data_IF_828087774590
#
_entry.id   IF_828087774590
#
_cell.length_a   1.000
_cell.length_b   1.000
_cell.length_c   1.000
_cell.angle_alpha   90.00
_cell.angle_beta   90.00
_cell.angle_gamma   90.00
#
_symmetry.space_group_name_H-M   'P 1'
#
loop_
_entity.id
_entity.type
_entity.pdbx_description
1 polymer ?
#
# COMPACT_ATOMS: atom_id res chain seq x y z
N UNK A 1 16.75 5.35 -16.44
CA UNK A 1 16.91 4.78 -15.30
C UNK A 1 16.59 5.19 -14.07
N UNK A 2 16.29 4.25 -13.30
CA UNK A 2 15.06 4.68 -11.79
C UNK A 2 16.23 4.58 -11.20
N UNK A 3 15.60 5.86 -10.17
CA UNK A 3 16.96 6.32 -8.77
C UNK A 3 16.02 5.37 -7.76
N UNK A 4 16.34 4.58 -7.17
CA UNK A 4 15.40 4.22 -5.34
C UNK A 4 16.02 4.79 -4.56
N UNK A 5 15.55 5.34 -3.81
CA UNK A 5 15.66 6.37 -2.69
C UNK A 5 15.25 5.85 -1.49
N UNK A 6 15.45 5.43 -0.47
CA UNK A 6 14.81 5.34 0.72
C UNK A 6 15.43 6.34 2.12
N UNK A 7 13.82 6.76 2.50
CA UNK A 7 14.29 7.69 4.03
C UNK A 7 14.76 7.52 4.95
N UNK A 8 15.36 7.95 5.78
CA UNK A 8 15.63 7.20 6.89
C UNK A 8 14.29 7.06 8.16
N UNK A 9 14.38 6.13 8.76
CA UNK A 9 13.42 6.56 9.60
C UNK A 9 14.13 6.26 10.87
N UNK A 10 14.00 6.92 12.17
CA UNK A 10 14.79 7.05 13.48
C UNK A 10 14.11 5.71 13.79
N UNK A 11 14.68 4.42 14.23
CA UNK A 11 14.00 3.38 14.41
C UNK A 11 13.98 2.17 13.42
N UNK A 12 14.38 1.08 13.89
CA UNK A 12 14.83 0.22 13.10
C UNK A 12 13.33 -0.84 12.72
N UNK A 13 13.16 -1.11 11.05
CA UNK A 13 12.60 -1.87 10.58
C UNK A 13 12.85 -2.75 9.54
N UNK A 14 13.85 -3.68 9.89
CA UNK A 14 14.58 -4.35 8.40
C UNK A 14 13.88 -5.24 7.61
N UNK A 15 12.24 -5.22 8.24
CA UNK A 15 11.43 -5.35 7.25
C UNK A 15 11.11 -4.61 5.49
N UNK A 16 11.47 -3.37 5.63
CA UNK A 16 11.33 -2.33 4.89
C UNK A 16 12.84 -2.78 4.03
N UNK A 17 14.13 -3.23 4.40
CA UNK A 17 15.04 -3.14 3.45
C UNK A 17 15.04 -4.59 1.97
N UNK A 18 13.61 -5.65 2.39
CA UNK A 18 13.73 -6.72 1.64
C UNK A 18 13.09 -6.65 0.42
N UNK A 19 12.17 -5.46 0.43
CA UNK A 19 10.98 -4.87 -0.17
C UNK A 19 11.55 -4.03 -1.79
N UNK A 20 13.09 -3.77 -0.83
CA UNK A 20 13.94 -2.67 -2.11
C UNK A 20 15.13 -4.21 -3.10
N UNK A 21 14.57 -4.97 -2.82
CA UNK A 21 15.83 -6.25 -3.21
C UNK A 21 15.48 -6.95 -4.66
N UNK A 22 14.32 -6.52 -4.57
CA UNK A 22 13.49 -7.36 -5.34
C UNK A 22 13.87 -7.03 -7.45
N UNK A 23 13.95 -7.55 -8.46
CA UNK A 23 13.79 -8.30 -9.52
C UNK A 23 14.34 -6.75 -10.69
N UNK A 24 14.54 -5.73 -10.48
CA UNK A 24 14.79 -4.55 -11.49
C UNK A 24 16.55 -4.18 -11.70
N UNK A 25 16.72 -4.51 -12.85
CA UNK A 25 18.48 -4.20 -12.65
C UNK A 25 18.61 -2.46 -13.57
N UNK A 26 17.81 -2.15 -14.31
CA UNK A 26 17.85 -0.61 -14.66
C UNK A 26 17.43 0.50 -13.06
N UNK A 27 18.23 0.07 -12.02
CA UNK A 27 17.97 0.62 -10.99
C UNK A 27 18.84 1.39 -10.10
N UNK A 28 19.35 2.34 -9.87
CA UNK A 28 20.31 2.91 -9.23
C UNK A 28 19.76 3.09 -7.60
N UNK A 29 20.46 2.29 -6.94
CA UNK A 29 20.12 1.97 -5.64
C UNK A 29 21.41 3.18 -4.92
N UNK A 30 20.88 3.97 -4.15
CA UNK A 30 21.17 5.01 -3.31
C UNK A 30 21.35 4.94 -1.96
N UNK A 31 21.81 5.76 -1.27
CA UNK A 31 21.74 6.04 0.03
C UNK A 31 20.63 6.49 1.05
N UNK A 32 20.41 5.87 2.42
CA UNK A 32 19.21 6.75 3.05
C UNK A 32 19.04 7.83 2.63
N UNK A 33 18.25 8.47 2.25
CA UNK A 33 17.75 9.94 2.45
C UNK A 33 17.14 10.70 3.61
N UNK A 34 18.20 12.00 4.23
CA UNK A 34 17.63 12.12 5.65
C UNK A 34 16.58 13.58 5.47
N UNK A 35 17.01 13.75 4.60
CA UNK A 35 15.62 15.06 4.62
C UNK A 35 14.18 14.59 4.26
N UNK A 36 13.01 14.81 5.09
CA UNK A 36 11.43 14.40 4.19
C UNK A 36 11.23 15.75 4.14
N UNK A 37 11.00 16.78 4.64
CA UNK A 37 11.04 18.08 3.95
C UNK A 37 11.44 18.09 2.67
N UNK A 38 12.64 18.22 2.36
CA UNK A 38 13.22 19.05 0.84
C UNK A 38 13.46 18.20 -0.18
N UNK A 39 12.61 17.59 -0.28
CA UNK A 39 12.43 16.81 -2.04
C UNK A 39 12.56 17.15 -3.09
N UNK A 40 12.89 18.82 -3.43
CA UNK A 40 13.29 18.99 -4.64
C UNK A 40 14.85 19.08 -4.63
N UNK A 41 15.73 18.26 -3.27
CA UNK A 41 16.88 17.65 -3.47
C UNK A 41 16.96 16.09 -4.17
N UNK A 42 16.05 16.04 -4.28
CA UNK A 42 15.98 14.43 -5.27
C UNK A 42 16.22 14.66 -6.35
N UNK A 43 15.48 15.70 -7.03
CA UNK A 43 15.69 16.30 -8.41
C UNK A 43 17.07 16.36 -8.74
N UNK A 44 18.20 16.92 -7.67
CA UNK A 44 19.82 17.03 -8.09
C UNK A 44 20.34 15.58 -8.08
N UNK A 45 19.94 15.35 -6.71
CA UNK A 45 20.04 13.53 -7.43
C UNK A 45 20.16 12.70 -8.30
N UNK A 46 18.89 12.62 -9.01
CA UNK A 46 18.60 12.20 -10.01
C UNK A 46 19.50 12.92 -10.98
N UNK A 47 19.74 14.01 -11.55
CA UNK A 47 20.51 14.18 -12.73
C UNK A 47 22.39 14.13 -11.94
N UNK A 48 22.27 13.64 -11.02
CA UNK A 48 23.78 13.47 -11.01
C UNK A 48 23.77 12.06 -11.00
N UNK A 49 22.60 11.11 -10.85
CA UNK A 49 22.71 10.12 -11.66
C UNK A 49 22.26 9.55 -12.87
N UNK A 50 22.04 10.83 -13.61
CA UNK A 50 21.30 10.75 -15.05
C UNK A 50 20.11 9.81 -15.13
N UNK A 51 18.97 9.33 -13.99
CA UNK A 51 17.96 9.11 -13.56
C UNK A 51 17.07 10.00 -14.28
N UNK A 52 15.68 9.30 -15.30
CA UNK A 52 14.56 10.27 -15.31
C UNK A 52 13.48 9.96 -14.60
N UNK A 53 13.67 8.64 -13.70
CA UNK A 53 12.47 8.45 -12.64
C UNK A 53 13.28 8.07 -11.47
N UNK A 54 12.38 8.96 -10.55
CA UNK A 54 12.54 8.24 -9.07
C UNK A 54 11.66 7.99 -7.93
N UNK A 55 12.15 7.04 -7.61
CA UNK A 55 11.41 6.18 -6.45
C UNK A 55 11.79 6.79 -5.12
N UNK A 56 10.79 6.98 -4.35
CA UNK A 56 11.68 7.61 -3.05
C UNK A 56 10.40 6.80 -2.37
N UNK A 57 10.91 6.38 -0.82
CA UNK A 57 10.48 5.47 -0.26
C UNK A 57 10.50 6.26 1.34
N UNK A 58 8.93 6.93 1.70
CA UNK A 58 9.04 8.06 2.99
C UNK A 58 8.33 6.81 3.95
N UNK A 59 9.24 6.32 4.90
CA UNK A 59 8.17 5.38 6.02
C UNK A 59 8.14 6.14 7.58
N UNK A 60 7.13 6.68 7.69
CA UNK A 60 6.25 7.36 9.05
C UNK A 60 6.19 6.75 10.33
N UNK A 61 6.68 6.96 11.34
CA UNK A 61 6.70 6.22 12.57
C UNK A 61 7.11 4.64 13.16
N UNK A 62 7.44 4.83 11.92
CA UNK A 62 8.01 2.69 11.41
C UNK A 62 7.19 1.61 11.10
N UNK A 63 6.01 2.52 10.47
CA UNK A 63 4.54 1.89 10.29
C UNK A 63 3.98 1.96 9.33
N UNK A 64 4.04 3.25 9.04
CA UNK A 64 3.21 3.61 7.66
C UNK A 64 4.73 3.91 6.68
N UNK A 65 4.04 3.34 5.23
CA UNK A 65 4.95 3.10 4.27
C UNK A 65 4.26 4.23 2.85
N UNK A 66 4.78 5.74 2.40
CA UNK A 66 4.70 6.10 1.45
C UNK A 66 5.16 6.21 0.21
N UNK A 67 5.15 6.12 -0.89
CA UNK A 67 5.72 6.12 -2.37
C UNK A 67 6.07 7.50 -2.90
N UNK A 68 6.77 7.70 -3.30
CA UNK A 68 7.10 9.14 -4.38
C UNK A 68 7.38 8.42 -5.45
N UNK A 69 6.66 8.29 -6.77
CA UNK A 69 6.90 8.51 -7.85
C UNK A 69 7.11 9.69 -8.98
N UNK A 70 8.02 9.62 -9.41
CA UNK A 70 8.35 11.16 -10.25
C UNK A 70 8.99 10.46 -11.37
N UNK A 71 8.85 11.64 -12.54
CA UNK A 71 8.94 12.11 -13.66
C UNK A 71 10.21 13.08 -13.68
N UNK A 72 11.58 12.86 -13.65
CA UNK A 72 12.21 14.11 -13.31
C UNK A 72 13.03 14.45 -14.45
N UNK A 73 13.05 15.93 -14.71
CA UNK A 73 12.90 17.25 -14.21
C UNK A 73 11.55 17.85 -13.61
N UNK A 74 10.89 17.80 -15.01
CA UNK A 74 9.49 18.27 -15.15
C UNK A 74 8.39 17.78 -14.19
N UNK A 75 8.06 16.58 -13.92
CA UNK A 75 7.16 15.77 -12.92
C UNK A 75 6.32 14.77 -14.62
N UNK A 76 5.10 14.49 -14.13
CA UNK A 76 4.45 14.48 -12.16
C UNK A 76 4.82 14.23 -11.64
N UNK A 77 4.55 14.17 -10.37
CA UNK A 77 4.39 13.40 -8.81
C UNK A 77 3.71 13.12 -8.29
N UNK A 78 3.49 11.23 -8.19
CA UNK A 78 2.33 10.83 -7.48
C UNK A 78 3.14 10.20 -6.18
N UNK A 79 1.84 10.49 -5.23
CA UNK A 79 2.26 9.95 -3.82
C UNK A 79 1.40 8.30 -3.73
N UNK A 80 1.94 7.70 -3.26
CA UNK A 80 1.08 6.29 -3.13
C UNK A 80 1.30 6.39 -1.71
N UNK A 81 0.37 5.42 -0.95
CA UNK A 81 0.44 4.93 0.31
C UNK A 81 0.16 3.31 -0.04
N UNK A 82 1.61 2.81 0.80
CA UNK A 82 1.51 1.29 0.41
C UNK A 82 1.07 0.59 1.34
N UNK A 83 0.25 -0.51 1.24
CA UNK A 83 -0.85 -1.47 2.53
C UNK A 83 0.10 -2.88 1.70
N UNK A 84 -0.47 -4.11 2.86
CA UNK A 84 -0.15 -4.67 2.37
C UNK A 84 1.11 -5.81 1.98
N UNK A 85 1.85 -5.40 2.00
CA UNK A 85 3.36 -5.77 1.97
C UNK A 85 4.09 -6.80 1.89
N UNK A 86 3.66 -7.91 1.08
CA UNK A 86 4.14 -9.31 1.05
C UNK A 86 5.58 -9.81 0.31
N UNK A 87 6.64 -9.37 1.33
CA UNK A 87 7.87 -10.00 0.44
C UNK A 87 8.10 -11.45 -0.02
N UNK A 88 8.88 -11.92 -0.81
CA UNK A 88 9.41 -13.55 -1.01
C UNK A 88 9.17 -14.18 -0.02
N UNK A 89 9.90 -13.73 1.29
CA UNK A 89 10.14 -15.00 2.49
C UNK A 89 9.03 -15.23 3.26
N UNK A 90 7.77 -14.13 3.15
CA UNK A 90 6.99 -14.08 4.43
C UNK A 90 5.62 -15.02 3.78
N UNK A 91 5.35 -15.03 2.06
CA UNK A 91 4.55 -15.94 1.75
C UNK A 91 4.77 -17.05 1.04
N UNK A 92 4.32 -17.95 0.92
CA UNK A 92 4.01 -19.44 0.26
C UNK A 92 4.13 -19.32 -1.66
N UNK A 93 5.08 -17.99 -1.70
CA UNK A 93 5.24 -17.59 -2.92
C UNK A 93 6.44 -18.71 -3.64
N UNK A 94 5.84 -19.90 -4.79
CA UNK A 94 6.81 -20.84 -5.04
C UNK A 94 7.50 -20.05 -6.43
N UNK A 95 7.72 -18.94 -7.01
CA UNK A 95 7.89 -18.44 -8.21
C UNK A 95 8.93 -18.10 -8.22
N UNK A 96 9.83 -18.22 -8.78
CA UNK A 96 11.29 -17.29 -9.60
C UNK A 96 11.47 -16.92 -10.67
N UNK A 97 12.17 -15.80 -10.75
CA UNK A 97 12.41 -15.36 -12.19
C UNK A 97 13.82 -14.51 -12.24
N UNK A 98 14.43 -14.90 -13.26
CA UNK A 98 15.98 -14.57 -13.70
C UNK A 98 15.63 -12.73 -13.31
N UNK A 99 16.82 -12.69 -12.53
CA UNK A 99 17.40 -11.25 -11.88
C UNK A 99 17.65 -10.80 -13.11
N UNK A 100 17.15 -9.09 -13.67
CA UNK A 100 17.28 -8.54 -14.85
C UNK A 100 16.89 -8.99 -16.22
N UNK A 101 15.83 -10.33 -16.31
CA UNK A 101 14.59 -10.40 -17.34
C UNK A 101 13.80 -9.02 -17.31
N UNK A 102 13.10 -8.59 -18.94
CA UNK A 102 12.38 -7.88 -19.09
C UNK A 102 10.88 -8.60 -18.76
N UNK A 103 10.18 -7.66 -17.33
CA UNK A 103 8.71 -8.30 -17.24
C UNK A 103 7.89 -7.71 -18.14
N UNK A 104 6.59 -8.38 -18.57
CA UNK A 104 5.53 -7.94 -19.17
C UNK A 104 4.65 -7.28 -17.89
N UNK A 105 4.47 -6.06 -18.87
CA UNK A 105 3.87 -5.76 -17.26
C UNK A 105 2.11 -5.48 -18.35
N UNK A 106 1.61 -5.83 -17.31
CA UNK A 106 -0.09 -6.44 -17.93
C UNK A 106 -1.00 -5.25 -16.55
N UNK A 107 -1.77 -4.24 -17.72
CA UNK A 107 -2.57 -3.85 -16.95
C UNK A 107 -3.88 -3.78 -17.10
N UNK A 108 -5.18 -4.03 -16.24
CA UNK A 108 -6.20 -3.79 -15.93
C UNK A 108 -6.78 -2.93 -17.00
N UNK A 109 -8.17 -2.85 -17.36
CA UNK A 109 -8.69 -1.98 -17.95
C UNK A 109 -9.44 -0.80 -17.71
N UNK A 110 -9.41 -0.82 -16.05
CA UNK A 110 -9.93 0.01 -15.43
C UNK A 110 -8.66 0.99 -15.66
N UNK A 111 -7.71 1.45 -15.68
CA UNK A 111 -6.29 2.15 -16.07
C UNK A 111 -6.98 3.23 -16.99
N UNK A 112 -7.81 2.34 -17.85
CA UNK A 112 -8.08 3.66 -18.88
C UNK A 112 -9.44 4.64 -18.42
N UNK A 113 -10.00 4.16 -18.02
CA UNK A 113 -11.19 4.78 -17.13
C UNK A 113 -11.40 5.95 -16.86
N UNK A 114 -10.44 6.01 -15.87
CA UNK A 114 -10.29 7.55 -15.48
C UNK A 114 -9.17 8.26 -15.57
N UNK A 115 -8.84 9.25 -16.10
CA UNK A 115 -7.82 10.48 -16.63
C UNK A 115 -6.11 10.10 -15.87
N UNK A 116 -6.37 9.98 -14.19
CA UNK A 116 -5.60 9.68 -13.03
C UNK A 116 -4.89 8.71 -13.16
N UNK A 117 -5.64 7.37 -13.19
CA UNK A 117 -5.17 6.34 -13.71
C UNK A 117 -4.42 6.00 -14.77
N UNK A 118 -4.59 6.73 -15.32
CA UNK A 118 -3.88 6.70 -17.18
C UNK A 118 -2.60 7.36 -16.79
N UNK A 119 -2.51 8.53 -16.54
CA UNK A 119 -1.19 9.06 -15.75
C UNK A 119 -0.52 8.09 -15.59
N UNK A 120 -1.01 7.60 -14.05
CA UNK A 120 -0.20 6.27 -13.39
C UNK A 120 0.25 5.22 -14.03
N UNK A 121 -0.44 4.70 -14.87
CA UNK A 121 -0.10 3.40 -15.76
C UNK A 121 1.14 3.87 -16.85
N UNK A 122 0.92 5.24 -17.16
CA UNK A 122 2.52 5.47 -18.03
C UNK A 122 3.48 5.33 -17.06
N UNK A 123 3.29 6.18 -15.84
CA UNK A 123 4.92 6.41 -14.72
C UNK A 123 4.62 4.62 -14.23
N UNK A 124 4.05 3.93 -14.07
CA UNK A 124 3.94 2.76 -13.88
C UNK A 124 5.17 2.01 -15.11
N UNK A 125 4.88 1.92 -16.43
CA UNK A 125 5.56 1.48 -17.33
C UNK A 125 6.90 1.95 -17.69
N UNK A 126 6.98 3.70 -17.42
CA UNK A 126 8.65 3.87 -17.63
C UNK A 126 9.25 3.33 -15.88
N UNK A 127 8.71 3.37 -14.84
CA UNK A 127 9.38 2.81 -13.97
C UNK A 127 9.42 1.50 -13.47
N UNK A 128 8.35 0.82 -14.10
CA UNK A 128 8.17 -0.61 -13.56
C UNK A 128 9.11 -1.53 -14.76
N UNK A 129 9.42 -0.95 -16.49
CA UNK A 129 9.73 -1.39 -17.26
C UNK A 129 10.64 -1.16 -17.41
N UNK A 130 11.67 -2.60 -18.21
CA UNK A 130 13.10 -1.83 -18.79
C UNK A 130 13.37 -2.07 -20.32
N UNK A 131 13.84 -0.71 -20.45
CA UNK A 131 13.97 -0.50 -21.91
C UNK A 131 14.91 -2.00 -22.68
N UNK A 132 14.86 -1.73 -24.01
CA UNK A 132 15.31 -2.84 -24.90
C UNK A 132 16.94 -2.49 -24.81
N UNK A 133 17.87 -3.20 -24.75
CA UNK A 133 19.54 -3.01 -24.77
C UNK A 133 19.75 -2.33 -23.04
N UNK A 134 19.27 -2.36 -22.15
CA UNK A 134 19.71 -1.95 -20.89
C UNK A 134 20.66 -2.88 -20.57
N UNK A 135 21.55 -2.10 -19.83
CA UNK A 135 22.69 -2.79 -19.13
C UNK A 135 22.59 -3.63 -18.12
N UNK A 136 23.43 -4.81 -18.57
CA UNK A 136 22.82 -6.31 -17.82
C UNK A 136 21.11 -6.89 -17.87
N UNK A 137 20.66 -6.49 -18.95
CA UNK A 137 19.23 -7.06 -19.28
C UNK A 137 19.78 -8.14 -19.94
N UNK A 138 18.68 -9.46 -19.54
CA UNK A 138 18.65 -10.63 -20.14
C UNK A 138 17.63 -10.95 -20.98
N UNK A 139 18.23 -11.80 -22.17
CA UNK A 139 16.96 -11.04 -23.59
C UNK A 139 15.60 -12.67 -23.09
N UNK A 140 15.73 -13.38 -22.16
CA UNK A 140 14.43 -14.23 -22.01
C UNK A 140 13.11 -12.96 -20.78
N UNK A 141 12.16 -13.50 -21.72
CA UNK A 141 10.49 -12.86 -20.95
C UNK A 141 10.60 -14.28 -19.71
N UNK A 142 10.73 -13.79 -18.71
CA UNK A 142 10.49 -15.23 -17.77
C UNK A 142 9.28 -14.68 -16.36
N UNK A 143 8.99 -13.62 -16.16
CA UNK A 143 7.60 -12.82 -15.55
C UNK A 143 7.06 -12.25 -15.87
N UNK A 144 5.85 -11.76 -15.25
CA UNK A 144 4.56 -10.66 -15.79
C UNK A 144 4.88 -9.94 -14.65
N UNK A 145 4.24 -8.77 -14.65
CA UNK A 145 4.11 -7.54 -12.96
C UNK A 145 2.71 -7.36 -13.85
N UNK A 146 1.80 -7.81 -12.88
CA UNK A 146 0.00 -7.34 -12.93
C UNK A 146 -0.29 -6.08 -11.94
N UNK A 147 -0.79 -5.52 -12.99
CA UNK A 147 -1.58 -3.71 -11.96
C UNK A 147 -3.32 -3.93 -12.09
N UNK A 148 -3.81 -4.71 -11.17
CA UNK A 148 -4.97 -4.42 -11.21
C UNK A 148 -6.21 -3.44 -9.60
N UNK A 149 -6.72 -2.88 -10.86
CA UNK A 149 -7.17 -1.79 -9.57
C UNK A 149 -8.97 -2.07 -8.94
N UNK A 150 -9.24 -2.45 -7.84
CA UNK A 150 -10.44 -2.85 -7.10
C UNK A 150 -10.29 -1.51 -5.81
N UNK A 151 -11.07 -1.08 -5.34
CA UNK A 151 -11.87 -0.06 -4.70
C UNK A 151 -10.80 0.98 -4.97
N UNK A 152 -10.25 1.64 -5.70
CA UNK A 152 -9.87 2.64 -5.86
C UNK A 152 -8.25 2.38 -5.57
N UNK A 153 -7.98 1.08 -5.18
CA UNK A 153 -6.41 0.66 -4.71
C UNK A 153 -5.80 -0.07 -6.06
N UNK A 154 -4.65 0.21 -6.26
CA UNK A 154 -3.97 -0.82 -7.22
C UNK A 154 -2.84 -1.99 -6.45
N UNK A 155 -3.46 -3.13 -6.97
CA UNK A 155 -2.67 -4.32 -6.53
C UNK A 155 -1.66 -4.64 -7.49
N UNK A 156 -0.22 -5.03 -7.02
CA UNK A 156 0.58 -5.05 -7.64
C UNK A 156 0.95 -6.52 -7.26
N UNK A 157 1.36 -7.49 -8.23
CA UNK A 157 2.04 -8.82 -8.58
C UNK A 157 2.66 -9.44 -9.04
N UNK A 158 3.92 -10.06 -8.90
CA UNK A 158 4.43 -10.45 -9.91
C UNK A 158 4.27 -12.51 -10.16
N UNK A 159 4.40 -12.83 -11.01
CA UNK A 159 3.65 -13.58 -11.60
C UNK A 159 4.80 -14.52 -12.58
N UNK A 160 5.58 -16.13 -12.20
CA UNK A 160 6.47 -16.58 -13.14
C UNK A 160 5.90 -16.94 -14.08
N UNK A 161 6.38 -17.26 -15.29
CA UNK A 161 5.70 -17.68 -16.65
C UNK A 161 6.63 -19.16 -16.64
N UNK A 162 5.28 -20.03 -15.90
CA UNK A 162 5.78 -21.69 -16.41
C UNK A 162 4.81 -22.18 -17.64
N UNK A 163 6.23 -22.61 -18.87
CA UNK A 163 5.49 -23.01 -20.07
C UNK A 163 5.51 -24.59 -19.62
N UNK A 164 4.60 -25.65 -19.60
CA UNK A 164 4.32 -26.45 -20.27
C UNK A 164 3.96 -26.95 -21.19
N UNK A 165 5.15 -27.71 -21.60
CA UNK A 165 4.79 -28.68 -23.11
C UNK A 165 4.24 -30.10 -22.36
N UNK A 166 2.76 -29.68 -23.41
CA UNK A 166 1.96 -30.66 -23.24
C UNK A 166 2.60 -32.16 -23.88
N UNK A 167 2.89 -32.84 -23.12
CA UNK A 167 3.37 -34.31 -23.13
C UNK A 167 2.37 -35.16 -23.84
N UNK A 168 2.16 -34.97 -25.56
CA UNK A 168 1.29 -35.84 -26.69
C UNK A 168 1.51 -37.26 -25.72
N UNK A 169 -0.01 -37.42 -25.05
CA UNK A 169 -0.34 -38.79 -25.11
C UNK A 169 -2.07 -38.59 -25.18
N UNK A 170 -2.54 -39.54 -26.28
CA UNK A 170 -3.62 -40.13 -26.24
C UNK A 170 -4.91 -39.39 -26.49
N UNK A 171 -5.89 -39.69 -27.71
CA UNK A 171 -5.73 -40.17 -29.22
C UNK A 171 -7.26 -39.32 -29.16
N UNK A 172 -6.42 -39.11 -31.04
CA UNK A 172 -7.45 -38.98 -31.59
C UNK A 172 -8.28 -37.70 -31.90
N UNK A 173 -7.25 -36.95 -32.63
CA UNK A 173 -8.59 -35.91 -33.27
C UNK A 173 -7.41 -34.46 -34.32
N UNK A 174 -6.65 -35.41 -35.21
CA UNK A 174 -5.90 -34.44 -35.65
C UNK A 174 -6.56 -33.42 -36.61
N UNK A 175 -6.72 -32.16 -36.02
CA UNK A 175 -6.57 -30.71 -36.63
C UNK A 175 -5.33 -30.47 -36.94
N UNK A 176 -4.81 -30.09 -38.04
CA UNK A 176 -4.23 -29.16 -38.22
C UNK A 176 -3.52 -27.81 -37.84
N UNK A 177 -2.38 -28.00 -37.36
CA UNK A 177 -1.85 -26.50 -36.44
C UNK A 177 -2.07 -25.24 -37.32
N UNK A 178 -3.16 -24.70 -37.33
CA UNK A 178 -3.29 -23.50 -37.52
C UNK A 178 -2.38 -22.40 -37.95
N UNK A 179 -1.34 -21.86 -38.48
CA UNK A 179 -0.26 -20.87 -38.00
C UNK A 179 -0.18 -19.62 -36.90
N UNK A 180 0.04 -20.16 -36.05
CA UNK A 180 0.45 -19.62 -34.96
C UNK A 180 0.25 -20.05 -33.42
N UNK A 181 -0.37 -20.79 -33.04
CA UNK A 181 -1.10 -21.41 -31.59
C UNK A 181 0.27 -22.52 -31.73
N UNK A 182 1.03 -22.08 -30.47
CA UNK A 182 2.33 -22.83 -29.95
C UNK A 182 1.03 -23.57 -28.77
N UNK A 183 0.66 -25.01 -29.36
CA UNK A 183 0.29 -25.73 -28.51
C UNK A 183 1.02 -25.99 -26.54
N UNK A 184 1.24 -25.18 -25.82
CA UNK A 184 1.67 -24.93 -24.68
C UNK A 184 1.44 -24.53 -24.05
N UNK A 185 0.59 -24.61 -23.08
CA UNK A 185 -0.01 -24.00 -21.80
C UNK A 185 0.67 -23.50 -21.05
N UNK A 186 0.27 -21.93 -20.89
CA UNK A 186 1.34 -20.85 -20.13
C UNK A 186 0.59 -21.18 -18.32
N UNK A 187 1.50 -21.78 -17.64
CA UNK A 187 0.85 -21.46 -16.09
C UNK A 187 1.51 -20.40 -15.21
N UNK A 188 0.82 -19.76 -14.46
CA UNK A 188 1.54 -18.49 -13.80
C UNK A 188 2.08 -18.93 -12.58
N UNK A 189 2.76 -18.99 -12.03
CA UNK A 189 3.45 -19.54 -9.88
C UNK A 189 3.47 -17.70 -9.84
N UNK A 190 3.16 -17.46 -8.50
CA UNK A 190 3.13 -16.25 -7.85
C UNK A 190 4.58 -16.42 -7.07
N UNK A 191 5.73 -15.30 -7.80
CA UNK A 191 6.76 -14.72 -7.27
C UNK A 191 7.21 -14.12 -5.95
N UNK A 192 6.32 -12.68 -5.82
CA UNK A 192 6.40 -11.95 -5.18
C UNK A 192 7.39 -10.20 -5.46
N UNK A 193 7.64 -9.42 -4.64
CA UNK A 193 6.87 -9.03 -3.75
C UNK A 193 5.24 -8.63 -4.03
N UNK A 194 4.11 -8.40 -3.18
CA UNK A 194 2.94 -8.37 -3.48
C UNK A 194 2.61 -7.38 -2.40
N UNK A 195 1.77 -5.86 -3.05
CA UNK A 195 1.49 -4.55 -2.30
C UNK A 195 0.50 -4.15 -2.76
N UNK A 196 -0.40 -2.99 -2.34
CA UNK A 196 -1.21 -2.20 -2.41
C UNK A 196 -0.97 -0.78 -2.39
N UNK A 197 -1.17 -0.54 -3.49
CA UNK A 197 -0.81 1.32 -3.30
C UNK A 197 -1.87 2.03 -3.70
N UNK A 198 -2.41 2.75 -2.60
CA UNK A 198 -3.65 3.98 -2.59
C UNK A 198 -2.78 5.10 -3.11
N UNK A 199 -3.60 5.97 -4.42
CA UNK A 199 -3.21 7.18 -5.01
C UNK A 199 -3.50 7.92 -3.86
N UNK A 200 -3.00 9.06 -3.52
CA UNK A 200 -3.07 10.19 -2.31
C UNK A 200 -3.45 11.49 -3.65
N UNK A 201 -2.07 11.74 -3.68
CA UNK A 201 -2.40 12.97 -4.63
C UNK A 201 -0.80 12.85 -5.96
N UNK A 202 -1.39 13.49 -6.78
CA UNK A 202 -0.75 13.69 -7.95
C UNK A 202 -0.44 15.60 -7.94
N UNK A 203 0.87 15.99 -8.14
CA UNK A 203 1.38 16.95 -7.87
C UNK A 203 2.06 17.11 -9.90
N UNK A 204 1.92 18.42 -10.61
CA UNK A 204 2.16 18.93 -11.61
C UNK A 204 3.90 18.64 -11.95
N UNK A 205 4.36 19.50 -10.66
CA UNK A 205 5.69 19.12 -10.95
C UNK A 205 6.66 17.68 -10.45
N UNK A 206 8.07 17.74 -10.21
CA UNK A 206 8.88 16.89 -10.31
C UNK A 206 9.42 17.41 -8.43
N UNK A 207 9.19 16.49 -7.40
CA UNK A 207 8.23 16.84 -6.42
C UNK A 207 8.31 18.58 -5.89
N UNK A 208 7.09 19.01 -6.13
CA UNK A 208 6.78 19.84 -6.22
C UNK A 208 5.56 21.21 -7.15
N UNK A 209 5.29 21.71 -7.16
CA UNK A 209 4.42 21.98 -8.24
C UNK A 209 2.98 22.11 -7.24
N UNK A 210 1.75 22.71 -7.94
CA UNK A 210 0.25 22.56 -7.66
C UNK A 210 0.16 20.84 -7.70
N UNK A 211 -1.09 20.56 -6.45
CA UNK A 211 -1.93 19.12 -6.62
C UNK A 211 -3.00 19.58 -7.68
N UNK A 212 -2.46 18.47 -8.90
CA UNK A 212 -3.55 18.36 -9.63
C UNK A 212 -4.84 17.42 -9.84
N UNK A 213 -4.52 16.36 -8.68
CA UNK A 213 -5.85 15.50 -8.42
C UNK A 213 -5.06 15.54 -6.78
N UNK A 214 -6.10 14.81 -5.91
CA UNK A 214 -6.25 14.81 -4.38
C UNK A 214 -7.42 13.64 -4.69
N UNK A 215 -6.82 12.50 -3.81
CA UNK A 215 -7.45 11.02 -3.25
C UNK A 215 -8.94 11.70 -2.23
N UNK A 216 -9.98 12.35 -2.17
CA UNK A 216 -10.87 12.28 -1.43
C UNK A 216 -10.73 11.16 -0.28
N UNK A 217 -10.99 9.80 -0.83
CA UNK A 217 -11.22 8.72 -0.15
C UNK A 217 -10.24 7.88 0.99
N UNK A 218 -8.93 8.86 0.59
CA UNK A 218 -8.15 8.35 1.19
C UNK A 218 -8.14 9.20 2.41
N UNK A 219 -8.38 8.07 3.52
CA UNK A 219 -8.02 8.39 4.97
C UNK A 219 -6.59 8.14 5.62
N UNK A 220 -5.82 9.03 6.14
CA UNK A 220 -4.71 8.66 6.66
C UNK A 220 -4.44 7.66 7.83
N UNK A 221 -3.64 6.72 7.94
CA UNK A 221 -3.73 5.67 8.72
C UNK A 221 -3.21 6.56 10.55
N UNK A 222 -2.49 7.68 10.72
CA UNK A 222 -2.76 8.23 12.06
C UNK A 222 -4.11 8.21 12.24
N UNK A 223 -5.08 9.04 11.40
CA UNK A 223 -6.40 10.03 11.64
C UNK A 223 -7.15 8.40 12.36
N UNK A 224 -7.04 6.89 11.20
CA UNK A 224 -7.37 5.87 11.43
C UNK A 224 -7.47 5.27 13.10
N UNK A 225 -6.22 5.73 13.51
CA UNK A 225 -5.41 5.40 14.87
C UNK A 225 -5.73 6.38 15.94
N UNK A 226 -6.89 7.58 15.42
CA UNK A 226 -6.71 8.90 16.44
C UNK A 226 -8.43 8.40 16.74
N UNK A 227 -8.91 8.49 15.72
CA UNK A 227 -10.51 7.95 15.61
C UNK A 227 -10.74 6.76 16.78
N UNK A 228 -9.94 5.38 16.42
CA UNK A 228 -10.06 4.44 17.00
C UNK A 228 -9.97 4.72 18.57
N UNK A 229 -8.46 6.02 18.98
CA UNK A 229 -8.58 5.95 20.01
C UNK A 229 -9.65 6.85 20.82
N UNK A 230 -10.09 7.83 20.33
CA UNK A 230 -10.68 8.78 20.54
C UNK A 230 -12.48 7.69 20.75
N UNK A 231 -13.08 7.24 20.42
CA UNK A 231 -14.15 5.84 20.24
C UNK A 231 -14.02 5.32 21.40
N UNK A 232 -13.02 4.76 21.89
CA UNK A 232 -12.51 3.88 23.22
C UNK A 232 -12.68 5.01 23.88
N UNK A 233 -11.81 6.35 24.41
CA UNK A 233 -12.14 7.19 25.35
C UNK A 233 -13.41 7.48 25.47
N UNK A 234 -13.98 7.88 24.38
CA UNK A 234 -15.71 8.13 24.60
C UNK A 234 -16.37 7.03 25.29
N UNK A 235 -16.06 5.37 24.71
CA UNK A 235 -16.87 4.30 25.43
C UNK A 235 -16.58 4.32 27.04
N UNK A 236 -15.40 5.12 27.44
CA UNK A 236 -14.78 4.55 28.55
C UNK A 236 -15.57 6.35 29.45
N UNK A 237 -15.58 7.48 29.10
CA UNK A 237 -16.29 8.30 29.70
C UNK A 237 -17.48 7.93 29.50
N UNK A 238 -18.33 7.04 28.62
CA UNK A 238 -20.04 6.88 29.11
C UNK A 238 -19.88 5.89 30.14
N UNK A 239 -19.21 4.86 30.52
CA UNK A 239 -19.21 3.88 31.45
C UNK A 239 -19.04 4.82 33.01
N UNK A 240 -17.86 6.00 33.12
CA UNK A 240 -17.65 6.27 33.83
C UNK A 240 -19.26 7.28 34.59
N UNK A 241 -19.55 8.26 33.62
CA UNK A 241 -20.80 8.84 33.46
C UNK A 241 -22.25 8.09 33.76
N UNK A 242 -22.26 6.85 33.50
CA UNK A 242 -23.76 6.12 33.54
C UNK A 242 -23.13 5.37 35.16
N UNK A 243 -21.55 5.11 35.58
CA UNK A 243 -21.14 4.87 36.99
C UNK A 243 -22.12 6.00 37.94
N UNK A 244 -21.36 7.26 37.84
CA UNK A 244 -21.60 8.32 38.34
C UNK A 244 -23.17 8.61 38.29
N UNK A 245 -23.79 8.48 37.40
CA UNK A 245 -25.53 8.61 37.59
C UNK A 245 -25.98 7.59 37.97
N UNK A 246 -25.88 5.63 37.81
CA UNK A 246 -26.02 5.18 39.07
C UNK A 246 -26.05 5.38 40.47
N UNK A 247 -25.01 6.17 40.89
CA UNK A 247 -24.89 6.84 41.80
C UNK A 247 -25.45 7.69 42.59
N UNK A 248 -25.98 8.71 41.78
CA UNK A 248 -26.56 9.54 41.90
C UNK A 248 -28.56 9.04 41.96
N UNK A 249 -28.46 8.38 41.10
CA UNK A 249 -29.77 7.52 41.17
C UNK A 249 -29.87 6.63 42.10
N UNK A 250 -29.39 6.00 42.94
CA UNK A 250 -29.46 4.92 44.23
C UNK A 250 -29.24 6.56 45.66
N UNK A 251 -28.50 7.72 45.46
CA UNK A 251 -28.86 8.62 46.34
C UNK A 251 -29.86 9.33 46.11
N UNK A 252 -30.98 9.70 45.42
CA UNK A 252 -32.26 10.09 45.13
C UNK A 252 -33.35 9.48 45.92
N UNK A 253 -32.64 8.14 45.54
CA UNK A 253 -33.87 7.04 45.90
C UNK A 253 -33.80 6.80 47.72
N UNK A 254 -32.32 7.24 48.08
CA UNK A 254 -32.37 7.22 50.09
C UNK A 254 -31.79 6.04 50.41
N UNK A 255 -31.01 5.13 49.13
CA UNK A 255 -30.50 3.50 49.34
C UNK A 255 -29.17 3.54 49.44
N UNK A 256 -28.17 4.81 49.43
CA UNK A 256 -27.31 5.14 50.13
C UNK A 256 -27.24 5.41 51.64
N UNK A 257 -26.47 5.07 52.19
CA UNK A 257 -26.47 5.05 53.87
C UNK A 257 -26.13 6.63 54.29
N UNK A 258 -25.24 7.78 53.46
CA UNK A 258 -25.12 8.52 53.57
C UNK A 258 -26.18 9.91 52.79
N UNK A 259 -27.08 9.02 51.87
CA UNK A 259 -27.74 10.17 51.60
C UNK A 259 -28.87 10.80 51.90
N UNK A 260 -29.48 11.68 51.37
CA UNK A 260 -30.69 12.44 51.08
C UNK A 260 -32.02 10.92 51.25
N UNK A 261 -32.10 11.10 52.80
CA UNK A 261 -33.65 10.50 52.54
C UNK A 261 -35.32 10.90 52.34
N UNK A 262 -35.78 10.08 51.44
CA UNK A 262 -36.99 10.44 51.03
C UNK A 262 -38.16 10.32 52.37
N UNK A 263 -38.89 11.73 52.02
CA UNK A 263 -39.67 11.99 53.19
C UNK A 263 -40.15 10.61 53.52
N UNK A 264 -39.84 10.39 54.90
CA UNK A 264 -40.98 9.57 55.41
C UNK A 264 -42.63 9.81 55.51
N UNK A 265 -43.29 8.47 54.91
CA UNK A 265 -44.97 8.79 54.94
C UNK A 265 -45.26 8.42 56.38
N UNK A 266 -46.18 9.75 56.94
CA UNK A 266 -46.88 9.52 57.84
C UNK A 266 -47.58 8.10 58.00
N UNK A 267 -47.82 7.40 58.01
CA UNK A 267 -48.95 6.32 57.53
C UNK A 267 -47.46 4.49 57.80
N UNK A 268 -45.93 5.08 57.58
CA UNK A 268 -45.17 3.97 57.69
C UNK A 268 -45.37 3.70 59.41
N UNK A 269 -45.23 2.00 59.79
CA UNK A 269 -45.75 1.48 60.59
C UNK A 269 -43.99 1.61 61.64
N UNK A 270 -43.23 2.33 61.22
CA UNK A 270 -41.94 2.52 61.73
C UNK A 270 -41.90 3.91 62.28
N UNK A 271 -42.65 4.56 62.51
CA UNK A 271 -43.82 6.53 62.71
C UNK A 271 -44.55 6.14 63.59
N UNK A 272 -45.38 5.13 63.12
CA UNK A 272 -46.72 4.94 64.13
C UNK A 272 -46.62 3.98 64.93
N UNK A 273 -45.69 3.27 65.34
CA UNK A 273 -44.96 2.20 66.55
C UNK A 273 -44.11 3.00 67.53
N UNK A 274 -43.13 4.03 67.19
CA UNK A 274 -42.70 4.71 67.36
C UNK A 274 -42.55 5.64 68.95
#
# INVERSE_FOLDING_TARGET
MAAVYKSLSKGGSEKNESSTNGVKKNKQRDAKFDSKSRLGELNELAELYNCNNVLFFEARKGKDLYVWMSKVPNGPTVKFHLQNLHTMEELHFTGNCLKGSRPILSFDAAFETQPHFRVMKELFLHTFGVPQGARKSKPFIDHVMGFSIADGKIWIRNYQISEVEQTKLKDGDEEAPTVGKSNTDINLVEIGPRFVLTPLVIQEGSFGGPIIYENREFVSPNQIRADIRRAKAARHNGRVEQAVGRVSKKDDLGLLSNGNRPAKNELDKTMLFA
#
